data_IF_467623439914
#
_entry.id   IF_467623439914
#
_cell.length_a   1.000
_cell.length_b   1.000
_cell.length_c   1.000
_cell.angle_alpha   90.00
_cell.angle_beta   90.00
_cell.angle_gamma   90.00
#
_symmetry.space_group_name_H-M   'P 1'
#
loop_
_entity.id
_entity.type
_entity.pdbx_description
1 polymer ?
#
# COMPACT_ATOMS: atom_id res chain seq x y z
N UNK A 1 19.56 -21.15 -3.23
CA UNK A 1 18.18 -20.99 -3.82
C UNK A 1 17.27 -21.67 -3.54
N UNK A 2 15.98 -21.34 -3.12
CA UNK A 2 14.41 -21.80 -2.51
C UNK A 2 13.62 -21.55 -4.03
N UNK A 3 13.03 -22.52 -4.24
CA UNK A 3 11.92 -22.23 -5.19
C UNK A 3 10.41 -21.65 -5.07
N UNK A 4 9.51 -21.01 -5.19
CA UNK A 4 8.43 -20.47 -4.51
C UNK A 4 7.32 -20.68 -5.69
N UNK A 5 6.35 -21.51 -5.43
CA UNK A 5 5.17 -21.53 -6.14
C UNK A 5 4.30 -21.11 -5.58
N UNK A 6 2.87 -20.64 -5.92
CA UNK A 6 1.78 -19.82 -5.97
C UNK A 6 0.93 -20.00 -6.84
N UNK A 7 -0.38 -19.90 -6.56
CA UNK A 7 -1.21 -20.16 -7.24
C UNK A 7 -2.00 -18.85 -7.85
N UNK A 8 -2.16 -18.86 -9.25
CA UNK A 8 -3.20 -17.77 -9.87
C UNK A 8 -4.24 -17.65 -10.97
N UNK A 9 -5.24 -16.96 -10.74
CA UNK A 9 -6.24 -17.23 -11.67
C UNK A 9 -5.38 -17.08 -13.47
N UNK A 10 -6.01 -18.21 -14.39
CA UNK A 10 -5.40 -18.61 -15.81
C UNK A 10 -5.58 -16.96 -16.70
N UNK A 11 -6.41 -15.90 -16.36
CA UNK A 11 -6.78 -15.13 -17.39
C UNK A 11 -5.58 -14.10 -16.91
N UNK A 12 -5.69 -13.75 -15.50
CA UNK A 12 -4.45 -13.21 -14.56
C UNK A 12 -3.30 -13.24 -15.37
N UNK A 13 -3.15 -14.22 -14.98
CA UNK A 13 -1.65 -15.35 -15.89
C UNK A 13 -1.54 -14.77 -16.96
N UNK A 14 -2.23 -15.12 -18.13
CA UNK A 14 -1.90 -14.21 -19.72
C UNK A 14 -2.04 -12.71 -19.38
N UNK A 15 -2.29 -12.02 -19.07
CA UNK A 15 -2.95 -10.90 -19.04
C UNK A 15 -1.52 -10.14 -18.69
N UNK A 16 -0.84 -10.67 -17.35
CA UNK A 16 0.24 -9.81 -16.68
C UNK A 16 1.53 -11.02 -17.55
N UNK A 17 2.06 -11.74 -18.44
CA UNK A 17 2.53 -12.37 -19.17
C UNK A 17 2.65 -11.48 -20.20
N UNK A 18 1.75 -11.13 -20.72
CA UNK A 18 1.50 -10.04 -21.95
C UNK A 18 1.94 -8.58 -21.39
N UNK A 19 1.67 -7.78 -20.60
CA UNK A 19 1.80 -7.13 -20.15
C UNK A 19 3.60 -6.93 -20.03
N UNK A 20 4.32 -8.02 -19.02
CA UNK A 20 5.70 -8.41 -18.94
C UNK A 20 6.50 -8.23 -20.18
N UNK A 21 6.04 -8.97 -21.09
CA UNK A 21 6.89 -9.09 -22.56
C UNK A 21 6.88 -7.58 -23.15
N UNK A 22 6.19 -6.79 -22.91
CA UNK A 22 5.90 -5.22 -23.57
C UNK A 22 7.26 -4.72 -22.69
N UNK A 23 7.08 -4.82 -21.42
CA UNK A 23 8.36 -4.21 -20.70
C UNK A 23 9.75 -4.94 -20.50
N UNK A 24 9.61 -5.74 -21.01
CA UNK A 24 10.83 -6.58 -21.39
C UNK A 24 11.15 -6.82 -20.54
N UNK A 25 10.53 -7.25 -19.08
CA UNK A 25 10.92 -7.93 -18.03
C UNK A 25 10.49 -9.48 -18.05
N UNK A 26 11.06 -10.46 -16.97
CA UNK A 26 10.46 -11.94 -17.32
C UNK A 26 10.30 -11.86 -15.58
N UNK A 27 8.75 -12.91 -15.29
CA UNK A 27 8.17 -12.88 -14.20
C UNK A 27 8.97 -12.89 -12.93
N UNK A 28 9.78 -13.98 -13.21
CA UNK A 28 10.88 -14.15 -11.84
C UNK A 28 11.62 -12.85 -11.35
N UNK A 29 11.60 -12.06 -12.54
CA UNK A 29 12.73 -10.99 -12.68
C UNK A 29 11.51 -10.04 -11.04
N UNK A 30 10.50 -9.92 -11.97
CA UNK A 30 9.74 -8.73 -11.26
C UNK A 30 9.36 -9.63 -9.76
N UNK A 31 9.20 -10.77 -9.55
CA UNK A 31 8.97 -11.46 -8.19
C UNK A 31 10.24 -10.77 -7.00
N UNK A 32 11.70 -11.45 -7.82
CA UNK A 32 12.97 -11.48 -7.20
C UNK A 32 12.77 -10.00 -6.66
N UNK A 33 12.73 -9.02 -7.44
CA UNK A 33 12.74 -7.26 -7.25
C UNK A 33 11.84 -6.99 -6.12
N UNK A 34 10.56 -7.60 -6.53
CA UNK A 34 9.47 -7.04 -5.32
C UNK A 34 9.66 -7.71 -3.92
N UNK A 35 10.32 -9.20 -3.99
CA UNK A 35 10.71 -10.09 -3.01
C UNK A 35 12.10 -9.16 -1.93
N UNK A 36 12.55 -8.81 -2.75
CA UNK A 36 13.86 -7.93 -2.28
C UNK A 36 13.78 -6.54 -1.86
N UNK A 37 12.05 -5.71 -2.68
CA UNK A 37 11.79 -4.49 -2.37
C UNK A 37 11.29 -4.61 -0.55
N UNK A 38 10.41 -5.79 -0.48
CA UNK A 38 9.53 -6.72 1.00
C UNK A 38 11.07 -6.37 2.21
N UNK A 39 11.71 -7.10 1.46
CA UNK A 39 13.26 -7.58 2.52
C UNK A 39 14.01 -6.13 2.99
N UNK A 40 14.22 -5.10 2.43
CA UNK A 40 14.83 -4.51 2.36
C UNK A 40 14.10 -3.49 3.38
N UNK A 41 12.67 -2.79 2.70
CA UNK A 41 11.73 -1.65 3.24
C UNK A 41 11.10 -1.86 4.40
N UNK A 42 10.71 -3.46 4.48
CA UNK A 42 9.63 -4.12 5.16
C UNK A 42 7.99 -3.21 4.88
N UNK A 43 7.87 -3.08 3.46
CA UNK A 43 6.91 -2.20 2.68
C UNK A 43 6.25 -2.92 1.56
N UNK A 44 5.15 -2.76 1.25
CA UNK A 44 4.72 -3.61 0.05
C UNK A 44 5.27 -2.28 -0.91
N UNK A 45 5.72 -2.69 -2.31
CA UNK A 45 5.95 -1.79 -3.47
C UNK A 45 4.82 -1.22 -4.26
N UNK A 46 3.31 -1.87 -4.03
CA UNK A 46 2.25 -1.47 -3.86
C UNK A 46 1.75 -0.84 -2.56
N UNK A 47 0.96 0.26 -3.07
CA UNK A 47 0.39 0.77 -1.89
C UNK A 47 -0.91 0.00 -1.58
N UNK A 48 -0.95 -0.73 -0.73
CA UNK A 48 -2.11 -1.43 -0.13
C UNK A 48 -3.21 0.12 0.19
N UNK A 49 -4.43 -0.02 -0.43
CA UNK A 49 -5.18 1.06 -0.07
C UNK A 49 -5.28 1.35 1.24
N UNK A 50 -4.14 2.50 1.57
CA UNK A 50 -3.65 2.94 3.09
C UNK A 50 -4.38 4.56 3.02
N UNK A 51 -5.43 4.92 2.23
CA UNK A 51 -6.70 5.68 2.84
C UNK A 51 -7.22 4.79 1.95
N UNK A 52 -7.65 4.10 3.39
CA UNK A 52 -9.32 3.85 2.70
C UNK A 52 -10.33 4.31 2.67
N UNK A 53 -11.85 4.59 2.44
CA UNK A 53 -12.48 5.62 2.55
C UNK A 53 -12.78 6.43 3.59
N UNK A 54 -12.59 5.58 4.61
CA UNK A 54 -12.64 6.47 6.05
C UNK A 54 -11.10 6.97 6.20
N UNK A 55 -10.37 7.08 6.05
CA UNK A 55 -8.99 7.65 6.06
C UNK A 55 -9.28 8.77 5.37
N UNK A 56 -9.86 9.30 4.57
CA UNK A 56 -9.85 10.23 3.61
C UNK A 56 -11.01 10.50 4.24
N UNK A 57 -11.65 10.38 5.03
CA UNK A 57 -12.95 11.12 5.79
C UNK A 57 -12.53 11.97 6.59
N UNK A 58 -11.19 10.89 7.42
CA UNK A 58 -10.88 11.61 8.91
C UNK A 58 -10.05 13.04 8.17
N UNK A 59 -8.84 12.55 6.93
CA UNK A 59 -8.33 13.63 6.92
C UNK A 59 -9.06 14.79 6.40
N UNK A 60 -10.50 14.61 5.61
CA UNK A 60 -11.49 15.87 5.28
C UNK A 60 -11.89 16.75 6.64
N UNK A 61 -12.02 15.75 7.94
CA UNK A 61 -12.81 16.22 9.10
C UNK A 61 -11.66 17.20 9.65
N UNK A 62 -10.02 16.44 9.65
CA UNK A 62 -9.16 16.80 10.28
C UNK A 62 -8.89 18.56 9.52
N UNK A 63 -9.11 18.71 8.18
CA UNK A 63 -8.64 19.94 7.22
C UNK A 63 -9.60 21.05 7.80
N UNK A 64 -10.74 20.32 8.09
CA UNK A 64 -11.70 21.20 7.62
C UNK A 64 -11.95 21.89 9.43
N UNK A 65 -11.19 21.03 10.14
CA UNK A 65 -11.07 21.73 11.90
C UNK A 65 -9.84 22.40 12.02
N UNK A 66 -8.64 22.08 11.19
CA UNK A 66 -7.47 23.00 11.08
C UNK A 66 -7.41 24.36 10.25
N UNK A 67 -8.67 24.29 9.51
CA UNK A 67 -8.98 25.55 8.67
C UNK A 67 -9.97 26.52 9.69
N UNK A 68 -10.44 26.06 10.99
CA UNK A 68 -11.26 27.07 11.54
C UNK A 68 -11.40 26.71 12.95
N UNK A 69 -9.89 26.07 13.77
CA UNK A 69 -9.40 26.23 15.10
C UNK A 69 -10.25 26.71 16.26
N UNK A 70 -10.51 25.64 17.40
CA UNK A 70 -11.47 26.16 17.96
C UNK A 70 -9.96 26.04 19.45
N UNK A 71 -10.60 26.88 20.14
CA UNK A 71 -10.02 27.30 21.30
C UNK A 71 -9.14 25.63 22.48
N UNK A 72 -8.14 25.36 22.59
CA UNK A 72 -7.71 24.20 23.16
C UNK A 72 -8.17 23.87 24.12
N UNK A 73 -8.91 22.78 24.65
CA UNK A 73 -9.01 22.61 25.69
C UNK A 73 -7.76 22.02 26.61
N UNK A 74 -7.12 22.38 28.10
CA UNK A 74 -6.05 21.59 28.41
C UNK A 74 -6.69 20.80 29.23
N UNK A 75 -6.69 19.42 28.90
CA UNK A 75 -6.78 18.30 29.87
C UNK A 75 -6.14 17.33 30.64
N UNK A 76 -5.91 16.74 31.65
CA UNK A 76 -5.04 15.99 32.17
C UNK A 76 -5.80 14.51 32.06
N UNK A 77 -5.05 13.23 32.24
CA UNK A 77 -5.33 12.31 32.08
C UNK A 77 -6.65 11.92 33.34
N UNK A 78 -6.69 12.43 34.50
CA UNK A 78 -7.93 12.37 35.31
C UNK A 78 -8.69 13.19 35.26
N UNK A 79 -8.44 13.96 34.17
CA UNK A 79 -9.82 14.77 33.78
C UNK A 79 -10.70 14.10 32.13
N UNK A 80 -10.19 12.94 31.52
CA UNK A 80 -10.11 12.66 29.96
C UNK A 80 -11.63 12.67 29.63
#
# INVERSE_FOLDING_TARGET
MGTISFRVDDDVKKRSYAALEKLGITPSELLRQTLEYVAQREALPFKSALLTSEDEALITVAKARLAAPKVGVKTSLDTL
#
